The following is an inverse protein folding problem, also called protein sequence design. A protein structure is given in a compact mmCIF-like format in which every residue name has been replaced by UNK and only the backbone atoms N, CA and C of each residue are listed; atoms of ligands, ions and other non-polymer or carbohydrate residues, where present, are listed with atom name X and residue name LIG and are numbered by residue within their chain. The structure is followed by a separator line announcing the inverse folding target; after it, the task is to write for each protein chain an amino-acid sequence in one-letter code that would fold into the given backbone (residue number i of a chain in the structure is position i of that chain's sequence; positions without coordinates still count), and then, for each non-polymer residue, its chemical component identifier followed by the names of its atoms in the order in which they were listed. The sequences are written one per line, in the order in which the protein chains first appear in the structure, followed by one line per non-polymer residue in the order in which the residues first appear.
data_IF_670593897470
#
_entry.id   IF_670593897470
#
_cell.length_a   1.000
_cell.length_b   1.000
_cell.length_c   1.000
_cell.angle_alpha   90.00
_cell.angle_beta   90.00
_cell.angle_gamma   90.00
#
_symmetry.space_group_name_H-M   'P 1'
#
loop_
_entity.id
_entity.type
_entity.pdbx_description
1 polymer ?
#
# COMPACT_ATOMS: atom_id res chain seq x y z
N UNK A 1 13.07 2.99 -13.91
CA UNK A 1 11.43 2.38 -12.99
C UNK A 1 10.72 3.53 -12.72
N UNK A 2 9.39 3.27 -13.35
CA UNK A 2 8.57 4.52 -12.62
C UNK A 2 8.00 3.59 -11.81
N UNK A 3 7.74 4.60 -10.29
CA UNK A 3 6.79 4.08 -9.62
C UNK A 3 5.20 4.25 -9.87
N UNK A 4 4.38 3.37 -9.41
CA UNK A 4 3.36 3.56 -9.73
C UNK A 4 2.87 5.08 -9.46
N UNK A 5 3.33 5.72 -7.83
CA UNK A 5 2.84 7.52 -7.82
C UNK A 5 2.88 8.21 -8.65
N UNK A 6 4.14 7.87 -8.92
CA UNK A 6 4.81 8.87 -10.42
C UNK A 6 3.99 8.67 -11.44
N UNK A 7 3.22 7.92 -12.04
CA UNK A 7 2.24 7.86 -13.01
C UNK A 7 1.07 8.24 -12.43
N UNK A 8 0.30 8.05 -10.93
CA UNK A 8 -0.28 8.90 -10.46
C UNK A 8 -0.21 10.13 -10.51
N UNK A 9 1.02 10.81 -9.98
CA UNK A 9 0.99 12.13 -10.03
C UNK A 9 0.51 12.79 -11.49
N UNK A 10 0.68 12.39 -12.97
CA UNK A 10 0.14 12.81 -14.24
C UNK A 10 -0.90 12.30 -14.65
N UNK A 11 -1.72 11.56 -13.36
CA UNK A 11 -3.37 11.23 -13.63
C UNK A 11 -3.92 12.68 -13.23
N UNK A 12 -5.67 12.59 -14.22
CA UNK A 12 -6.46 13.62 -13.84
C UNK A 12 -6.22 13.95 -12.26
N UNK A 13 -6.37 13.25 -11.49
CA UNK A 13 -7.09 13.48 -10.17
C UNK A 13 -8.13 13.53 -9.47
N UNK A 14 -9.17 13.99 -10.97
CA UNK A 14 -10.37 14.53 -10.46
C UNK A 14 -11.31 13.86 -9.19
N UNK A 15 -10.68 12.57 -8.95
CA UNK A 15 -11.98 11.75 -8.66
C UNK A 15 -13.55 11.59 -8.82
N UNK A 16 -13.65 12.24 -10.30
CA UNK A 16 -15.32 12.71 -10.52
C UNK A 16 -16.06 11.01 -10.70
N UNK A 17 -15.70 9.85 -10.75
CA UNK A 17 -16.55 9.26 -10.98
C UNK A 17 -16.96 8.50 -12.30
N UNK A 18 -16.88 9.69 -12.88
CA UNK A 18 -17.66 9.20 -14.80
C UNK A 18 -17.02 8.16 -15.35
N UNK A 19 -15.89 7.46 -15.44
CA UNK A 19 -15.34 6.22 -15.55
C UNK A 19 -16.05 4.86 -14.79
N UNK A 20 -17.08 5.07 -13.93
CA UNK A 20 -17.48 3.93 -13.27
C UNK A 20 -16.46 3.64 -12.13
N UNK A 21 -15.28 4.17 -12.03
CA UNK A 21 -14.25 3.93 -10.56
C UNK A 21 -14.59 4.85 -9.81
N UNK A 22 -14.55 4.38 -8.67
CA UNK A 22 -14.92 5.29 -7.43
C UNK A 22 -13.34 6.32 -6.84
N UNK A 23 -12.09 5.85 -7.79
CA UNK A 23 -11.36 7.03 -7.73
C UNK A 23 -10.18 7.04 -8.64
N UNK A 24 -9.55 8.07 -9.29
CA UNK A 24 -8.70 8.56 -10.31
C UNK A 24 -7.54 6.68 -9.86
N UNK A 25 -7.24 6.76 -8.34
CA UNK A 25 -5.64 5.86 -8.14
C UNK A 25 -6.69 4.56 -8.47
N UNK A 26 -7.81 4.22 -8.04
CA UNK A 26 -8.80 3.10 -8.79
C UNK A 26 -8.64 2.86 -10.40
N UNK A 27 -9.35 3.85 -11.01
CA UNK A 27 -8.65 3.94 -12.24
C UNK A 27 -7.59 2.98 -12.71
N UNK A 28 -6.39 4.24 -12.22
CA UNK A 28 -5.31 3.58 -12.87
C UNK A 28 -4.37 2.35 -12.68
N UNK A 29 -4.98 1.74 -11.71
CA UNK A 29 -4.81 0.42 -10.92
C UNK A 29 -5.33 -0.10 -11.85
N UNK A 30 -6.57 -0.37 -11.92
CA UNK A 30 -7.68 -0.78 -13.41
C UNK A 30 -6.54 -0.97 -14.67
N UNK A 31 -6.60 0.16 -15.20
CA UNK A 31 -5.36 -0.08 -16.31
C UNK A 31 -4.68 -1.05 -16.22
N UNK A 32 -3.75 -1.17 -15.37
CA UNK A 32 -2.17 -1.80 -15.52
C UNK A 32 -2.72 -2.98 -15.02
N UNK A 33 -3.85 -3.20 -14.95
CA UNK A 33 -4.62 -4.63 -14.77
C UNK A 33 -4.87 -5.22 -15.71
N UNK A 34 -5.38 -4.21 -16.70
CA UNK A 34 -5.70 -4.84 -18.18
C UNK A 34 -6.99 -4.24 -17.88
N UNK A 35 -7.78 -4.29 -16.71
CA UNK A 35 -9.17 -3.83 -16.55
C UNK A 35 -10.26 -2.88 -16.67
N UNK A 36 -9.42 -1.65 -17.46
CA UNK A 36 -9.72 -0.65 -17.81
C UNK A 36 -9.14 0.10 -19.12
N UNK A 37 -9.94 0.99 -19.71
CA UNK A 37 -9.36 1.82 -21.09
C UNK A 37 -9.20 3.16 -20.16
N UNK A 38 -7.94 3.76 -21.08
CA UNK A 38 -8.04 4.96 -20.59
C UNK A 38 -8.93 5.84 -21.61
N UNK A 39 -9.87 5.67 -22.76
CA UNK A 39 -10.41 5.99 -23.31
C UNK A 39 -12.31 5.94 -22.41
N UNK A 40 -11.86 5.22 -21.71
CA UNK A 40 -13.25 5.30 -20.43
C UNK A 40 -13.40 6.82 -19.55
N UNK A 41 -12.11 7.19 -19.62
CA UNK A 41 -11.72 8.52 -18.98
C UNK A 41 -12.40 9.79 -19.75
N UNK A 42 -13.07 10.38 -18.77
CA UNK A 42 -13.38 11.94 -19.78
C UNK A 42 -12.48 12.74 -19.59
N UNK A 43 -11.34 12.72 -19.12
CA UNK A 43 -9.97 13.62 -19.16
C UNK A 43 -9.24 12.94 -20.72
N UNK A 44 -9.12 11.66 -20.60
CA UNK A 44 -8.03 11.00 -21.85
C UNK A 44 -9.31 11.15 -22.97
N UNK A 45 -10.55 11.55 -22.95
CA UNK A 45 -11.10 10.87 -24.31
C UNK A 45 -11.15 12.47 -24.55
N UNK A 46 -11.00 13.84 -23.90
CA UNK A 46 -11.62 14.58 -24.45
C UNK A 46 -9.50 15.30 -25.00
N UNK A 47 -9.05 14.45 -24.57
CA UNK A 47 -7.46 14.84 -25.23
C UNK A 47 -6.88 15.53 -24.12
N UNK A 48 -7.32 15.67 -23.39
CA UNK A 48 -6.85 17.15 -22.05
C UNK A 48 -5.48 16.42 -21.29
N UNK A 49 -5.02 15.16 -20.99
CA UNK A 49 -4.06 14.27 -21.05
C UNK A 49 -3.41 13.38 -22.23
N UNK A 50 -2.03 13.32 -21.60
CA UNK A 50 -1.24 12.56 -22.86
C UNK A 50 -1.55 10.74 -22.26
N UNK A 51 -2.02 10.10 -23.14
CA UNK A 51 -1.98 8.89 -22.74
C UNK A 51 -0.57 7.55 -22.73
N UNK A 52 0.29 8.50 -23.83
CA UNK A 52 1.57 8.26 -23.85
C UNK A 52 2.42 8.46 -22.53
N UNK A 53 2.56 8.58 -21.54
CA UNK A 53 2.44 8.81 -20.42
C UNK A 53 2.61 7.70 -19.18
N UNK A 54 1.78 6.51 -19.99
CA UNK A 54 1.15 5.71 -19.04
C UNK A 54 1.53 4.20 -20.08
N UNK A 55 2.40 4.26 -21.32
CA UNK A 55 2.57 3.24 -21.50
C UNK A 55 3.48 2.20 -20.97
N UNK A 56 4.57 2.68 -20.11
CA UNK A 56 5.35 1.57 -19.19
C UNK A 56 4.36 1.04 -18.02
N UNK A 57 4.10 -0.25 -17.79
CA UNK A 57 3.72 -0.82 -16.51
C UNK A 57 4.48 -0.52 -15.47
N UNK A 58 4.44 0.09 -14.12
CA UNK A 58 4.75 0.45 -12.89
C UNK A 58 5.72 -0.97 -12.45
N UNK A 59 6.84 -0.62 -12.45
CA UNK A 59 7.96 -2.12 -12.05
C UNK A 59 7.59 -1.80 -10.19
N UNK A 60 8.06 -2.85 -9.49
CA UNK A 60 7.77 -2.86 -8.25
C UNK A 60 9.07 -4.00 -7.80
N UNK A 61 10.02 -3.98 -6.95
CA UNK A 61 10.73 -4.46 -6.29
C UNK A 61 10.12 -5.91 -5.16
N UNK A 62 9.97 -7.35 -5.92
CA UNK A 62 9.58 -8.19 -4.96
C UNK A 62 10.12 -8.39 -3.80
N UNK A 63 9.16 -8.15 -2.59
CA UNK A 63 9.89 -8.89 -1.21
C UNK A 63 10.64 -9.84 -1.74
N UNK A 64 12.25 -9.34 -1.37
CA UNK A 64 13.15 -10.53 -1.11
C UNK A 64 12.69 -12.03 -0.57
N UNK A 65 11.88 -11.81 0.68
CA UNK A 65 11.49 -12.44 1.37
C UNK A 65 9.82 -13.47 1.19
N UNK A 66 10.57 -14.97 1.73
CA UNK A 66 9.69 -16.01 1.52
C UNK A 66 8.46 -15.39 2.57
N UNK A 67 7.20 -15.79 1.57
CA UNK A 67 5.80 -15.52 2.27
C UNK A 67 5.75 -16.12 3.39
N UNK A 68 5.67 -15.55 4.49
CA UNK A 68 5.60 -16.48 6.83
C UNK A 68 5.30 -15.30 7.02
N UNK A 69 5.00 -15.69 8.66
CA UNK A 69 5.72 -14.46 9.86
C UNK A 69 6.93 -14.81 10.57
N UNK A 70 7.42 -13.97 11.02
CA UNK A 70 8.82 -14.32 11.81
C UNK A 70 8.37 -13.63 12.64
N UNK A 71 8.85 -13.57 14.06
CA UNK A 71 9.51 -13.46 15.25
C UNK A 71 10.90 -13.17 15.43
N UNK A 72 11.08 -11.31 16.22
CA UNK A 72 12.53 -11.44 15.98
C UNK A 72 12.56 -10.83 17.68
N UNK A 73 13.40 -11.19 18.10
CA UNK A 73 13.51 -10.87 19.54
C UNK A 73 14.70 -9.50 19.52
N UNK A 74 14.73 -8.27 19.98
CA UNK A 74 14.76 -6.82 19.95
C UNK A 74 16.25 -7.02 20.42
N UNK A 75 16.54 -7.64 21.65
CA UNK A 75 17.53 -7.43 22.59
C UNK A 75 17.65 -9.09 23.27
N UNK A 76 18.75 -9.65 23.48
CA UNK A 76 18.51 -10.60 24.58
C UNK A 76 18.40 -10.01 26.06
N UNK A 77 18.33 -9.33 26.42
CA UNK A 77 18.24 -8.42 27.89
C UNK A 77 17.05 -8.28 27.74
N UNK A 78 15.85 -7.78 27.16
CA UNK A 78 14.94 -7.62 27.15
C UNK A 78 13.98 -8.65 26.13
N UNK A 79 13.62 -10.05 26.97
CA UNK A 79 13.24 -11.03 26.33
C UNK A 79 11.48 -10.99 26.39
N UNK A 80 10.75 -9.95 26.57
CA UNK A 80 9.42 -9.49 27.17
C UNK A 80 8.59 -9.12 25.67
N UNK A 81 9.73 -8.58 25.13
CA UNK A 81 8.85 -7.92 23.72
C UNK A 81 9.24 -8.33 22.64
N UNK A 82 8.80 -8.53 21.68
CA UNK A 82 9.12 -9.20 20.20
C UNK A 82 8.72 -8.14 19.15
N UNK A 83 9.50 -8.09 17.96
CA UNK A 83 9.15 -7.73 16.83
C UNK A 83 8.74 -8.69 15.84
N UNK A 84 7.49 -8.72 15.06
CA UNK A 84 7.61 -9.32 14.09
C UNK A 84 7.24 -9.18 13.23
N UNK A 85 7.77 -10.04 11.85
CA UNK A 85 7.75 -9.30 10.51
C UNK A 85 6.67 -9.83 9.73
N UNK A 86 5.79 -9.74 8.86
CA UNK A 86 5.31 -10.48 7.88
C UNK A 86 5.41 -10.38 6.54
N UNK A 87 5.83 -11.35 5.59
CA UNK A 87 5.70 -11.35 4.02
C UNK A 87 4.87 -11.66 3.68
N UNK A 88 3.76 -11.08 2.74
CA UNK A 88 2.93 -11.32 2.64
C UNK A 88 2.89 -12.06 1.16
N UNK A 89 2.28 -12.83 0.37
CA UNK A 89 2.03 -13.75 -0.93
C UNK A 89 2.03 -12.66 -2.02
N UNK A 90 2.65 -12.09 -2.33
CA UNK A 90 2.99 -10.38 -3.73
C UNK A 90 3.38 -10.89 -4.75
N UNK A 91 2.28 -11.11 -6.28
CA UNK A 91 2.69 -11.48 -7.76
C UNK A 91 3.89 -10.21 -8.09
N UNK A 92 4.56 -10.71 -9.06
CA UNK A 92 5.32 -9.77 -9.91
C UNK A 92 4.36 -8.90 -10.92
N UNK A 93 3.19 -9.41 -10.87
CA UNK A 93 2.42 -9.18 -11.53
C UNK A 93 1.44 -7.72 -11.02
N UNK A 94 1.37 -7.48 -9.41
CA UNK A 94 1.09 -7.03 -8.48
C UNK A 94 1.50 -5.64 -8.61
N UNK A 95 0.59 -4.29 -8.55
CA UNK A 95 1.07 -3.10 -9.07
C UNK A 95 1.53 -2.99 -7.61
N UNK A 96 0.98 -2.70 -6.47
CA UNK A 96 1.28 -2.64 -5.07
C UNK A 96 0.45 -3.22 -4.36
N UNK A 97 0.45 -3.72 -3.27
CA UNK A 97 -0.06 -4.98 -2.44
C UNK A 97 -1.06 -4.00 -1.60
N UNK A 98 -0.61 -2.42 -1.56
CA UNK A 98 -1.31 -1.71 -0.29
C UNK A 98 -0.97 -0.47 -1.18
N UNK A 99 -2.37 0.24 -1.04
CA UNK A 99 -3.35 1.39 -1.93
C UNK A 99 -2.91 2.39 -0.33
N UNK A 100 -1.16 3.24 -0.64
CA UNK A 100 -1.07 3.98 0.36
C UNK A 100 -2.17 5.47 -0.03
N UNK A 101 -1.94 5.86 -1.36
CA UNK A 101 -2.93 7.43 -1.34
C UNK A 101 -4.11 7.40 -0.61
N UNK A 102 -5.02 6.12 -1.00
CA UNK A 102 -6.27 5.81 -0.23
C UNK A 102 -6.32 5.23 0.89
N UNK A 103 -5.30 4.65 1.95
CA UNK A 103 -4.87 4.80 3.03
C UNK A 103 -4.52 5.97 3.92
N UNK A 104 -4.44 6.74 3.22
CA UNK A 104 -3.55 8.53 3.69
C UNK A 104 -5.32 8.81 3.70
N UNK A 105 -5.91 9.09 2.71
CA UNK A 105 -7.63 9.39 2.90
C UNK A 105 -8.29 8.66 4.28
N UNK A 106 -8.56 7.56 4.18
CA UNK A 106 -9.32 6.71 4.58
C UNK A 106 -8.73 6.90 6.46
N UNK A 107 -7.33 6.85 6.26
CA UNK A 107 -6.92 7.10 8.07
C UNK A 107 -6.26 7.86 8.17
N UNK A 108 -5.38 8.43 7.77
CA UNK A 108 -5.30 10.11 8.14
C UNK A 108 -5.81 10.83 9.11
N UNK A 109 -7.27 10.65 9.38
CA UNK A 109 -7.81 10.97 10.39
C UNK A 109 -8.05 10.37 11.77
N UNK A 110 -7.94 9.16 11.68
CA UNK A 110 -7.74 8.10 12.73
C UNK A 110 -6.54 7.99 13.47
N UNK A 111 -6.10 7.72 13.09
CA UNK A 111 -4.87 7.81 13.94
C UNK A 111 -3.76 9.10 14.03
N UNK A 112 -3.13 9.44 15.36
CA UNK A 112 -2.77 10.25 15.76
C UNK A 112 -1.45 10.49 14.87
N UNK A 113 -0.71 9.38 14.65
CA UNK A 113 0.68 9.35 13.52
C UNK A 113 0.72 8.38 12.62
N UNK A 114 0.09 8.71 11.58
CA UNK A 114 0.17 7.80 10.36
C UNK A 114 1.08 9.08 9.46
N UNK A 115 2.22 8.14 9.13
CA UNK A 115 3.17 8.73 7.99
C UNK A 115 3.31 7.90 6.92
N UNK A 116 2.86 8.63 5.74
CA UNK A 116 3.01 7.55 4.23
C UNK A 116 4.06 8.52 3.98
N UNK A 117 4.43 7.66 2.85
CA UNK A 117 5.06 8.08 1.91
C UNK A 117 5.05 7.18 0.74
N UNK A 118 3.87 7.66 -0.15
CA UNK A 118 3.73 6.67 -1.47
C UNK A 118 5.22 6.49 -2.69
N UNK A 119 5.75 7.76 -2.58
CA UNK A 119 7.23 7.75 -3.09
C UNK A 119 7.78 6.44 -2.50
N UNK A 120 8.16 6.37 -1.36
CA UNK A 120 9.09 5.18 -0.77
C UNK A 120 8.28 3.79 -0.44
N UNK A 121 7.08 3.57 -1.25
CA UNK A 121 6.04 2.68 -0.50
C UNK A 121 6.18 1.91 0.49
N UNK A 122 5.95 3.27 1.78
CA UNK A 122 5.97 3.04 2.64
C UNK A 122 5.18 3.47 3.76
N UNK A 123 4.32 2.89 4.69
CA UNK A 123 3.71 3.91 5.66
C UNK A 123 3.74 3.49 6.83
N UNK A 124 3.90 3.76 8.20
CA UNK A 124 4.38 4.01 9.30
C UNK A 124 2.85 4.70 10.48
N UNK A 125 2.51 4.08 11.40
CA UNK A 125 1.40 4.16 12.22
C UNK A 125 1.77 3.38 13.46
N UNK A 126 1.46 4.38 14.66
CA UNK A 126 1.03 3.62 15.73
C UNK A 126 -0.05 3.27 16.04
N UNK A 127 -0.19 1.80 16.67
CA UNK A 127 -1.52 0.98 17.00
C UNK A 127 -1.23 0.88 18.94
N UNK A 128 -1.96 0.97 19.70
CA UNK A 128 -2.11 0.78 21.17
C UNK A 128 -0.40 0.34 21.72
N UNK A 129 -0.24 1.97 21.10
CA UNK A 129 1.35 2.11 21.67
C UNK A 129 2.92 1.28 20.78
N UNK A 130 2.25 0.68 20.37
CA UNK A 130 3.22 -0.71 18.93
C UNK A 130 3.37 0.26 17.66
N UNK A 131 4.67 0.16 16.98
CA UNK A 131 5.21 0.95 15.84
C UNK A 131 4.48 -0.20 14.27
N UNK A 132 3.98 -0.19 13.73
CA UNK A 132 3.72 -0.77 12.22
C UNK A 132 4.66 0.05 11.48
N UNK A 133 5.12 -0.42 10.68
CA UNK A 133 5.76 -0.53 9.22
C UNK A 133 5.03 -1.28 8.35
N UNK A 134 4.12 -0.86 7.42
CA UNK A 134 3.80 -1.24 6.55
C UNK A 134 4.54 -1.04 4.88
N UNK A 135 4.83 -1.87 3.98
CA UNK A 135 5.70 -1.66 2.48
C UNK A 135 4.63 -1.99 1.43
N UNK A 136 4.73 -1.14 0.90
CA UNK A 136 3.63 -1.79 -0.71
C UNK A 136 4.13 -3.01 -1.40
N UNK A 137 5.23 -3.72 -0.94
CA UNK A 137 5.74 -4.99 -1.12
C UNK A 137 5.37 -5.95 -0.31
N UNK A 138 3.89 -5.59 0.60
CA UNK A 138 3.24 -6.71 0.99
C UNK A 138 4.32 -6.76 2.17
N UNK A 139 5.17 -5.95 2.50
CA UNK A 139 5.94 -6.29 4.24
C UNK A 139 4.83 -5.74 5.20
N UNK A 140 4.53 -5.83 6.34
CA UNK A 140 4.46 -5.84 7.24
C UNK A 140 5.39 -5.68 8.59
N UNK A 141 5.71 -5.06 9.23
CA UNK A 141 6.41 -4.87 10.38
C UNK A 141 5.85 -4.44 11.73
N UNK A 142 5.61 -4.91 12.92
CA UNK A 142 4.86 -4.38 14.12
C UNK A 142 6.43 -4.53 15.05
N UNK A 143 6.58 -3.65 15.52
CA UNK A 143 7.84 -3.54 16.41
C UNK A 143 7.04 -3.63 18.55
N UNK A 144 7.65 -3.91 19.38
CA UNK A 144 7.15 -3.24 20.58
C UNK A 144 5.89 -4.41 20.70
N UNK A 145 5.83 -4.93 20.44
CA UNK A 145 4.72 -6.31 20.73
C UNK A 145 4.97 -6.83 22.21
N UNK A 146 3.93 -6.87 23.30
CA UNK A 146 3.93 -7.94 24.70
C UNK A 146 4.96 -9.41 24.62
N UNK A 147 3.95 -9.98 23.45
CA UNK A 147 3.89 -11.44 23.09
C UNK A 147 3.89 -11.77 21.70
N UNK A 148 4.28 -12.74 20.78
CA UNK A 148 3.65 -13.47 19.72
C UNK A 148 2.11 -13.20 19.50
N UNK A 149 1.52 -13.84 20.73
CA UNK A 149 -0.07 -13.15 20.16
C UNK A 149 -0.63 -12.00 20.22
N UNK A 150 -0.26 -11.51 20.97
CA UNK A 150 0.06 -9.68 20.70
C UNK A 150 0.46 -9.32 19.51
N UNK A 151 1.55 -9.55 18.94
CA UNK A 151 2.52 -9.30 17.69
C UNK A 151 1.50 -9.93 16.40
N UNK A 152 1.14 -10.92 16.33
CA UNK A 152 -0.35 -11.75 15.62
C UNK A 152 -1.29 -11.10 15.26
N UNK A 153 -1.95 -10.76 16.56
CA UNK A 153 -3.22 -10.13 16.52
C UNK A 153 -2.58 -8.24 15.78
N UNK A 154 -1.77 -7.67 16.44
CA UNK A 154 -1.43 -6.59 15.94
C UNK A 154 -1.20 -6.77 14.29
N UNK A 155 -0.35 -7.57 13.22
CA UNK A 155 -0.09 -7.99 12.06
C UNK A 155 -1.56 -7.98 11.80
N UNK A 156 -2.67 -9.01 11.60
CA UNK A 156 -3.35 -9.29 11.42
C UNK A 156 -4.53 -8.08 11.54
N UNK A 157 -4.66 -6.90 12.44
CA UNK A 157 -5.96 -6.05 12.36
C UNK A 157 -5.01 -4.89 11.53
N UNK A 158 -3.98 -4.91 11.66
CA UNK A 158 -3.30 -3.50 10.45
C UNK A 158 -3.50 -4.16 9.52
N UNK A 159 -2.73 -5.19 8.68
CA UNK A 159 -3.02 -5.95 7.34
C UNK A 159 -4.47 -5.41 6.49
N UNK A 160 -5.55 -6.14 7.63
CA UNK A 160 -7.38 -6.21 7.32
C UNK A 160 -7.51 -4.49 7.00
N UNK A 161 -6.94 -3.61 8.17
CA UNK A 161 -7.15 -2.47 7.55
C UNK A 161 -6.47 -1.44 6.07
N UNK A 162 -5.34 -2.17 6.05
CA UNK A 162 -4.94 -1.66 5.25
C UNK A 162 -5.52 -2.30 3.68
N UNK A 163 -5.90 -3.48 3.78
CA UNK A 163 -6.45 -4.01 2.86
C UNK A 163 -7.82 -3.46 2.32
N UNK A 164 -8.60 -2.90 2.92
CA UNK A 164 -9.77 -2.05 2.94
C UNK A 164 -9.59 -0.44 1.94
N UNK A 165 -8.14 -0.46 1.90
CA UNK A 165 -7.91 0.90 1.31
C UNK A 165 -7.59 0.19 0.05
N UNK A 166 -7.61 -0.78 -0.84
CA UNK A 166 -7.30 -1.69 -2.10
C UNK A 166 -8.32 -2.18 -3.15
N UNK A 167 -9.53 -2.60 -2.48
CA UNK A 167 -10.99 -2.72 -2.54
C UNK A 167 -11.95 -1.53 -2.45
#
# INVERSE_FOLDING_TARGET
MTSFYELYRKFPKADCGYCGNASCVTALRKYFMGKFSLDECLYFKKQIYNKGDFTEKPTRKASPFPPGIRYISPCPSDSSMVTAEVSLNSSPDQIDYFDFITAEKIFGYNYGVMKISPTLGIARFEVDGKAVMAFSDGRVLVRRALDKKDAFWQLRTSIRRLWAAVN
#
